data_IF_222820893430
#
_entry.id   IF_222820893430
#
_cell.length_a   1.000
_cell.length_b   1.000
_cell.length_c   1.000
_cell.angle_alpha   90.00
_cell.angle_beta   90.00
_cell.angle_gamma   90.00
#
_symmetry.space_group_name_H-M   'P 1'
#
loop_
_entity.id
_entity.type
_entity.pdbx_description
1 polymer ?
#
# COMPACT_ATOMS: atom_id res chain seq x y z
N UNK A 1 -16.55 3.22 -7.87
CA UNK A 1 -16.49 3.80 -6.21
C UNK A 1 -15.45 2.68 -6.06
N UNK A 2 -14.54 2.55 -5.05
CA UNK A 2 -13.35 2.41 -4.74
C UNK A 2 -13.61 1.31 -3.51
N UNK A 3 -14.29 0.58 -3.71
CA UNK A 3 -14.72 -0.11 -2.63
C UNK A 3 -14.27 -1.74 -2.46
N UNK A 4 -13.59 -2.00 -2.71
CA UNK A 4 -13.50 -3.83 -2.61
C UNK A 4 -11.91 -3.59 -2.12
N UNK A 5 -11.69 -3.19 -1.45
CA UNK A 5 -9.89 -3.14 -0.93
C UNK A 5 -9.65 -2.72 0.41
N UNK A 6 -10.48 -1.72 1.17
CA UNK A 6 -10.41 -0.96 2.14
C UNK A 6 -12.55 -2.21 2.76
N UNK A 7 -12.86 -1.74 3.56
CA UNK A 7 -14.25 -1.64 3.55
C UNK A 7 -14.72 -0.69 3.41
N UNK A 8 -16.58 -0.21 3.28
CA UNK A 8 -16.27 0.79 3.26
C UNK A 8 -15.91 1.76 3.08
N UNK A 9 -15.73 2.84 2.03
CA UNK A 9 -15.27 4.16 1.95
C UNK A 9 -14.93 4.96 2.95
N UNK A 10 -15.76 4.88 4.03
CA UNK A 10 -16.02 5.32 5.52
C UNK A 10 -15.19 5.05 6.53
N UNK A 11 -14.91 3.49 6.45
CA UNK A 11 -14.38 2.38 7.64
C UNK A 11 -13.13 1.74 6.76
N UNK A 12 -11.96 1.97 6.86
CA UNK A 12 -10.65 1.41 5.90
C UNK A 12 -10.23 0.60 6.98
N UNK A 13 -10.35 -0.68 6.46
CA UNK A 13 -9.52 -1.84 8.30
C UNK A 13 -8.70 -2.23 7.49
N UNK A 14 -7.24 -2.02 8.42
CA UNK A 14 -6.08 -2.34 8.20
C UNK A 14 -5.72 -3.87 8.36
N UNK A 15 -5.04 -4.52 7.05
CA UNK A 15 -4.81 -5.89 6.90
C UNK A 15 -4.13 -6.40 8.21
N UNK A 16 -4.18 -7.71 8.63
CA UNK A 16 -3.35 -8.00 9.96
C UNK A 16 -1.70 -7.48 9.94
N UNK A 17 -1.41 -7.15 11.09
CA UNK A 17 -0.09 -6.82 11.26
C UNK A 17 -0.07 -5.30 10.97
N UNK A 18 -0.74 -4.57 10.30
CA UNK A 18 -0.95 -3.03 10.15
C UNK A 18 -1.72 -2.55 10.72
N UNK A 19 -1.41 -1.10 10.83
CA UNK A 19 -2.51 -0.25 11.79
C UNK A 19 -2.76 1.23 10.65
N UNK A 20 -3.98 1.53 10.51
CA UNK A 20 -4.32 2.74 9.50
C UNK A 20 -3.88 3.97 10.02
N UNK A 21 -2.35 4.58 9.48
CA UNK A 21 -1.48 5.96 10.61
C UNK A 21 -2.17 7.46 9.91
N UNK A 22 -3.15 7.23 8.42
CA UNK A 22 -3.91 8.42 7.99
C UNK A 22 -4.67 7.99 7.28
N UNK A 23 -5.86 8.50 6.84
CA UNK A 23 -6.90 8.01 5.56
C UNK A 23 -7.29 9.28 5.46
N UNK A 24 -6.77 9.52 3.66
CA UNK A 24 -7.94 10.32 3.13
C UNK A 24 -8.80 9.76 1.95
N UNK A 25 -10.23 9.62 2.16
CA UNK A 25 -11.05 9.37 1.09
C UNK A 25 -10.65 9.80 -0.46
N UNK A 26 -10.07 8.55 -1.26
CA UNK A 26 -9.77 9.28 -2.35
C UNK A 26 -8.41 10.07 -3.00
N UNK A 27 -7.70 10.42 -1.96
CA UNK A 27 -6.74 11.15 -1.96
C UNK A 27 -5.33 10.44 -1.18
N UNK A 28 -5.78 9.85 -0.11
CA UNK A 28 -4.58 9.28 0.82
C UNK A 28 -4.68 8.34 1.77
N UNK A 29 -3.84 7.23 1.34
CA UNK A 29 -3.78 6.39 2.66
C UNK A 29 -2.37 5.76 3.03
N UNK A 30 -2.24 5.95 4.26
CA UNK A 30 -0.94 5.45 5.44
C UNK A 30 -1.21 4.41 5.84
N UNK A 31 -0.37 2.85 5.92
CA UNK A 31 -0.64 1.98 6.50
C UNK A 31 0.93 2.03 7.07
N UNK A 32 0.87 1.63 8.89
CA UNK A 32 2.13 1.77 9.40
C UNK A 32 2.20 0.08 9.80
N UNK A 33 3.42 -0.13 10.34
CA UNK A 33 3.15 -1.77 10.89
C UNK A 33 4.44 -1.61 11.74
N UNK A 34 4.56 -2.18 12.83
CA UNK A 34 6.00 -2.63 13.28
C UNK A 34 6.20 -4.31 13.60
N UNK A 35 7.16 -4.11 12.94
CA UNK A 35 7.88 -6.22 13.38
C UNK A 35 8.97 -5.90 14.61
N UNK A 36 9.23 -6.79 14.73
CA UNK A 36 10.23 -6.82 15.61
C UNK A 36 12.16 -6.67 15.00
N UNK A 37 11.75 -6.76 13.74
CA UNK A 37 13.26 -6.81 13.17
C UNK A 37 12.74 -4.96 12.12
N UNK A 38 11.28 -4.50 12.18
CA UNK A 38 11.28 -3.59 11.08
C UNK A 38 10.38 -2.58 11.87
N UNK A 39 10.28 -1.37 11.84
CA UNK A 39 9.09 -0.42 11.24
C UNK A 39 9.06 0.13 10.11
N UNK A 40 7.96 -0.36 9.58
CA UNK A 40 7.60 0.28 8.24
C UNK A 40 6.31 0.90 7.96
N UNK A 41 6.52 1.61 6.82
CA UNK A 41 5.47 2.50 6.67
C UNK A 41 4.89 2.51 4.90
N UNK A 42 3.81 2.10 4.93
CA UNK A 42 3.13 2.22 3.50
C UNK A 42 2.41 3.22 3.19
N UNK A 43 2.98 4.15 2.28
CA UNK A 43 1.40 5.33 1.59
C UNK A 43 1.03 4.77 0.59
N UNK A 44 -0.19 5.15 0.19
CA UNK A 44 -0.65 5.37 -1.20
C UNK A 44 -0.89 6.56 -1.33
N UNK A 45 -0.84 6.90 -2.51
CA UNK A 45 -1.28 8.60 -2.96
C UNK A 45 -2.06 7.95 -4.35
N UNK A 46 -3.54 9.00 -3.81
CA UNK A 46 -3.98 8.99 -5.29
C UNK A 46 -4.23 10.47 -5.73
N UNK A 47 -4.11 10.53 -6.99
CA UNK A 47 -4.01 11.72 -7.56
C UNK A 47 -5.03 11.39 -9.25
N UNK A 48 -6.07 12.58 -9.20
CA UNK A 48 -6.56 12.94 -10.64
C UNK A 48 -5.89 13.24 -11.74
N UNK A 49 -5.99 12.47 -12.52
CA UNK A 49 -4.97 12.43 -13.64
C UNK A 49 -5.99 12.73 -15.10
N UNK A 50 -7.34 12.69 -15.17
CA UNK A 50 -7.99 12.67 -15.97
C UNK A 50 -9.51 12.84 -15.68
N UNK A 51 -10.49 12.78 -16.20
CA UNK A 51 -11.39 12.53 -16.34
C UNK A 51 -12.09 10.89 -16.36
N UNK A 52 -12.73 10.43 -15.18
CA UNK A 52 -12.69 8.62 -14.80
C UNK A 52 -11.10 7.97 -14.94
N UNK A 53 -10.23 8.75 -14.24
CA UNK A 53 -8.60 8.18 -14.81
C UNK A 53 -8.17 8.86 -13.34
N UNK A 54 -7.66 7.86 -12.15
CA UNK A 54 -6.92 8.02 -10.75
C UNK A 54 -5.53 7.40 -11.18
N UNK A 55 -4.41 8.06 -11.26
CA UNK A 55 -3.12 7.88 -10.59
C UNK A 55 -2.72 7.56 -9.54
N UNK A 56 -2.44 5.99 -8.85
CA UNK A 56 -2.17 5.49 -7.77
C UNK A 56 -0.59 5.32 -7.71
N UNK A 57 0.08 6.39 -6.87
CA UNK A 57 1.20 6.45 -6.30
C UNK A 57 1.18 5.10 -4.79
N UNK A 58 2.94 4.88 -4.87
CA UNK A 58 2.61 3.95 -3.82
C UNK A 58 4.45 4.36 -3.17
N UNK A 59 3.98 4.51 -2.22
CA UNK A 59 5.34 5.01 -1.28
C UNK A 59 6.08 4.29 -0.15
N UNK A 60 6.82 3.36 0.06
CA UNK A 60 7.29 2.56 1.35
C UNK A 60 8.75 2.68 1.62
N UNK A 61 8.21 3.40 3.23
CA UNK A 61 9.64 3.50 3.90
C UNK A 61 9.49 2.40 5.08
N UNK A 62 11.07 1.83 5.31
CA UNK A 62 11.24 0.43 6.33
C UNK A 62 12.57 1.40 7.16
N UNK A 63 12.30 1.30 8.36
CA UNK A 63 13.68 1.11 9.18
C UNK A 63 13.94 0.18 9.76
N UNK A 64 15.08 -0.49 9.81
CA UNK A 64 15.61 -1.66 10.09
C UNK A 64 16.57 -1.79 11.51
N UNK A 65 15.85 -1.11 12.64
CA UNK A 65 16.91 -1.51 13.59
C UNK A 65 17.68 -2.46 13.98
N UNK A 66 18.84 -2.65 14.68
CA UNK A 66 19.78 -3.35 15.10
C UNK A 66 20.33 -4.95 13.82
N UNK A 67 20.98 -5.64 14.46
CA UNK A 67 21.67 -6.47 13.64
C UNK A 67 20.61 -7.37 12.75
N UNK A 68 20.27 -8.34 13.11
CA UNK A 68 18.91 -8.98 12.72
C UNK A 68 18.02 -8.19 11.39
N UNK A 69 17.48 -7.05 11.50
CA UNK A 69 17.15 -5.96 10.59
C UNK A 69 18.06 -5.92 9.49
N UNK A 70 19.46 -5.36 9.76
CA UNK A 70 20.18 -5.46 8.32
C UNK A 70 20.13 -6.85 7.71
N UNK A 71 20.57 -7.37 8.38
CA UNK A 71 20.13 -9.18 7.12
C UNK A 71 19.00 -9.07 6.57
N UNK A 72 17.86 -9.02 7.52
CA UNK A 72 16.24 -9.33 6.63
C UNK A 72 16.16 -8.00 5.60
N UNK A 73 16.87 -6.83 6.00
CA UNK A 73 17.05 -5.79 4.97
C UNK A 73 17.78 -6.41 3.97
N UNK A 74 18.39 -6.76 3.91
CA UNK A 74 19.52 -7.15 2.50
C UNK A 74 18.80 -8.65 1.76
N UNK A 75 18.26 -9.13 2.81
CA UNK A 75 17.47 -10.57 1.83
C UNK A 75 16.03 -10.10 1.28
N UNK A 76 15.66 -8.82 1.95
CA UNK A 76 14.17 -8.48 1.09
C UNK A 76 14.67 -7.03 0.39
N UNK A 77 15.13 -6.06 0.57
CA UNK A 77 15.71 -4.93 -0.43
C UNK A 77 16.63 -5.53 -1.51
N UNK A 78 17.85 -6.45 -1.05
CA UNK A 78 18.73 -6.99 -2.17
C UNK A 78 18.48 -8.02 -3.03
N UNK A 79 17.35 -8.52 -2.71
CA UNK A 79 16.19 -9.68 -4.05
C UNK A 79 15.86 -8.80 -4.89
N UNK A 80 15.51 -7.86 -4.66
CA UNK A 80 14.43 -6.67 -5.55
C UNK A 80 13.15 -7.27 -5.29
N UNK A 81 13.00 -8.46 -4.36
CA UNK A 81 11.76 -9.11 -4.10
C UNK A 81 10.42 -8.17 -3.80
N UNK A 82 10.60 -7.32 -2.49
CA UNK A 82 10.09 -5.51 -2.64
C UNK A 82 9.51 -5.23 -3.70
N UNK A 83 10.33 -5.08 -4.74
CA UNK A 83 9.93 -4.18 -5.95
C UNK A 83 8.72 -5.16 -7.16
N UNK A 84 8.71 -6.37 -6.46
CA UNK A 84 8.17 -7.18 -7.44
C UNK A 84 6.78 -7.37 -6.63
N UNK A 85 6.40 -7.34 -5.14
CA UNK A 85 5.68 -7.45 -4.82
C UNK A 85 4.76 -5.93 -5.13
N UNK A 86 5.58 -5.10 -4.46
CA UNK A 86 4.82 -4.14 -4.47
C UNK A 86 3.81 -3.52 -6.04
N UNK A 87 4.71 -3.98 -7.08
CA UNK A 87 4.33 -4.32 -8.17
C UNK A 87 3.65 -4.76 -8.76
N UNK A 88 3.17 -6.05 -8.29
CA UNK A 88 2.02 -6.65 -8.41
C UNK A 88 0.80 -6.19 -7.40
N UNK A 89 1.03 -5.95 -6.11
CA UNK A 89 -0.03 -5.17 -5.47
C UNK A 89 -0.68 -4.45 -6.58
N UNK A 90 0.11 -3.33 -7.05
CA UNK A 90 -0.76 -2.29 -7.47
C UNK A 90 -1.53 -2.56 -8.82
N UNK A 91 -0.66 -3.30 -9.57
CA UNK A 91 -1.34 -4.29 -10.76
C UNK A 91 -2.70 -4.71 -9.88
N UNK A 92 -2.81 -5.30 -9.12
CA UNK A 92 -3.91 -6.03 -9.07
C UNK A 92 -5.05 -5.15 -8.41
N UNK A 93 -4.65 -3.58 -7.47
CA UNK A 93 -5.58 -2.86 -7.57
C UNK A 93 -6.00 -1.97 -8.73
N UNK A 94 -5.24 -1.89 -9.51
CA UNK A 94 -6.06 -1.30 -10.98
C UNK A 94 -6.83 -2.41 -11.60
N UNK A 95 -6.31 -3.22 -11.43
CA UNK A 95 -7.61 -4.54 -12.01
C UNK A 95 -8.72 -4.63 -11.72
N UNK A 96 -9.27 -4.65 -9.88
CA UNK A 96 -9.94 -4.75 -9.29
C UNK A 96 -10.94 -3.41 -9.44
N UNK A 97 -10.51 -2.03 -9.48
CA UNK A 97 -10.82 -1.04 -9.49
C UNK A 97 -11.31 -0.77 -11.18
N UNK A 98 -10.67 -1.18 -12.52
CA UNK A 98 -10.77 -1.31 -13.78
C UNK A 98 -12.56 -2.39 -13.65
N UNK A 99 -12.13 -2.92 -12.90
CA UNK A 99 -13.61 -3.82 -12.86
C UNK A 99 -14.44 -3.29 -12.04
N UNK A 100 -14.34 -2.62 -11.31
CA UNK A 100 -15.49 -1.99 -10.80
C UNK A 100 -16.42 -0.68 -11.68
N UNK A 101 -15.52 -0.08 -12.09
CA UNK A 101 -15.66 1.03 -13.17
C UNK A 101 -16.71 0.11 -14.19
N UNK A 102 -16.63 -0.91 -14.65
CA UNK A 102 -17.11 -1.27 -15.79
C UNK A 102 -18.79 -1.95 -15.41
N UNK A 103 -19.00 -2.32 -14.60
CA UNK A 103 -20.26 -2.80 -13.62
C UNK A 103 -20.77 -1.56 -13.24
N UNK A 104 -20.12 -0.71 -13.23
CA UNK A 104 -21.05 0.63 -12.42
C UNK A 104 -21.35 2.01 -13.65
#
# INVERSE_FOLDING_TARGET
MLTTLCGDAADPRAPFGFAIADFEPGQRLSLRGRHVFAVYEWVFILDASGPRQTRLRSQTWAAFPGPHGKVYRALVIGTGGHRVVVRRTLKRIAGRARQEQKIS
#
